data_IF_192895891389
#
_entry.id   IF_192895891389
#
_cell.length_a   1.000
_cell.length_b   1.000
_cell.length_c   1.000
_cell.angle_alpha   90.00
_cell.angle_beta   90.00
_cell.angle_gamma   90.00
#
_symmetry.space_group_name_H-M   'P 1'
#
loop_
_entity.id
_entity.type
_entity.pdbx_description
1 polymer ?
#
# COMPACT_ATOMS: atom_id res chain seq x y z
N UNK A 1 40.44 -1.61 -25.22
CA UNK A 1 38.44 -2.24 -24.43
C UNK A 1 38.04 -0.45 -24.66
N UNK A 2 37.05 -0.06 -25.55
CA UNK A 2 36.51 1.30 -24.93
C UNK A 2 35.50 1.37 -24.53
N UNK A 3 35.86 2.36 -23.39
CA UNK A 3 35.07 2.46 -22.27
C UNK A 3 33.05 3.02 -22.82
N UNK A 4 32.60 1.41 -22.39
CA UNK A 4 31.12 2.19 -22.26
C UNK A 4 30.93 3.33 -21.73
N UNK A 5 30.46 4.27 -22.85
CA UNK A 5 29.84 5.68 -22.16
C UNK A 5 28.72 5.38 -20.75
N UNK A 6 28.85 5.88 -19.87
CA UNK A 6 27.63 6.01 -18.83
C UNK A 6 26.24 6.58 -19.62
N UNK A 7 25.21 6.06 -19.96
CA UNK A 7 24.36 6.61 -20.51
C UNK A 7 23.65 7.78 -19.39
N UNK A 8 23.03 8.66 -19.58
CA UNK A 8 22.79 9.80 -18.64
C UNK A 8 21.79 9.02 -17.67
N UNK A 9 22.34 8.57 -16.37
CA UNK A 9 21.03 8.04 -15.38
C UNK A 9 19.38 9.09 -15.78
N UNK A 10 18.23 8.01 -16.31
CA UNK A 10 17.04 8.86 -16.37
C UNK A 10 16.31 9.64 -15.01
N UNK A 11 16.29 11.07 -15.35
CA UNK A 11 15.49 11.29 -13.80
C UNK A 11 14.05 11.20 -13.78
N UNK A 12 13.77 11.09 -12.38
CA UNK A 12 12.27 11.09 -11.92
C UNK A 12 11.07 11.51 -13.06
N UNK A 13 11.55 12.91 -13.19
CA UNK A 13 10.69 13.73 -14.27
C UNK A 13 10.39 13.24 -15.58
N UNK A 14 11.45 13.01 -16.38
CA UNK A 14 11.49 11.82 -17.31
C UNK A 14 10.66 10.87 -17.20
N UNK A 15 11.16 9.75 -15.82
CA UNK A 15 10.63 8.63 -16.26
C UNK A 15 9.22 9.01 -16.20
N UNK A 16 8.93 9.64 -15.17
CA UNK A 16 6.93 9.79 -14.83
C UNK A 16 6.37 10.60 -16.00
N UNK A 17 6.94 11.59 -16.82
CA UNK A 17 6.49 12.62 -18.36
C UNK A 17 6.47 11.23 -19.39
N UNK A 18 7.70 10.00 -18.94
CA UNK A 18 7.52 9.24 -20.35
C UNK A 18 6.24 8.18 -20.41
N UNK A 19 6.29 7.98 -22.12
CA UNK A 19 5.88 6.87 -22.40
C UNK A 19 6.46 5.76 -21.92
N UNK A 20 5.83 4.37 -21.09
CA UNK A 20 6.21 3.62 -20.68
C UNK A 20 5.84 2.10 -21.07
N UNK A 21 6.39 1.37 -21.56
CA UNK A 21 5.06 -0.02 -21.68
C UNK A 21 4.93 -0.69 -20.53
N UNK A 22 6.23 -0.70 -19.41
CA UNK A 22 6.73 -1.29 -18.39
C UNK A 22 5.60 -0.91 -17.22
N UNK A 23 5.43 -1.64 -16.55
CA UNK A 23 4.58 -1.25 -15.29
C UNK A 23 5.41 -0.68 -14.38
N UNK A 24 5.43 0.04 -13.26
CA UNK A 24 5.61 0.95 -12.68
C UNK A 24 5.65 0.41 -10.64
N UNK A 25 6.39 0.27 -10.26
CA UNK A 25 6.29 -0.16 -8.60
C UNK A 25 6.98 1.19 -7.47
N UNK A 26 6.01 1.13 -7.03
CA UNK A 26 5.45 2.82 -6.30
C UNK A 26 5.96 2.16 -4.34
N UNK A 27 6.83 2.48 -3.97
CA UNK A 27 7.46 2.08 -2.27
C UNK A 27 6.25 3.30 -1.78
N UNK A 28 5.60 3.17 -1.26
CA UNK A 28 4.83 4.08 -0.29
C UNK A 28 5.10 4.05 1.25
N UNK A 29 4.77 4.71 2.07
CA UNK A 29 5.08 4.61 3.70
C UNK A 29 4.10 3.70 3.93
N UNK A 30 4.53 2.97 5.24
CA UNK A 30 3.15 1.85 6.03
C UNK A 30 2.19 2.64 6.43
N UNK A 31 2.23 3.93 6.93
CA UNK A 31 1.00 4.67 6.79
C UNK A 31 0.83 5.66 6.03
N UNK A 32 -0.49 6.05 5.33
CA UNK A 32 -0.54 7.20 4.39
C UNK A 32 -1.20 7.97 5.01
N UNK A 33 -0.91 9.43 4.82
CA UNK A 33 -1.95 10.27 5.47
C UNK A 33 -3.38 10.83 4.23
N UNK A 34 -4.28 9.77 4.82
CA UNK A 34 -5.33 10.34 4.59
C UNK A 34 -5.93 10.51 5.76
N UNK A 35 -7.19 11.03 6.29
CA UNK A 35 -8.31 10.69 7.01
C UNK A 35 -8.55 9.54 6.76
N UNK A 36 -8.47 8.76 8.25
CA UNK A 36 -9.48 7.15 7.62
C UNK A 36 -10.76 7.38 6.96
N UNK A 37 -11.00 6.50 6.76
CA UNK A 37 -12.65 6.58 5.57
C UNK A 37 -13.42 6.84 7.31
N UNK A 38 -14.41 7.77 7.18
CA UNK A 38 -15.43 7.67 8.49
C UNK A 38 -16.40 6.78 8.41
N UNK A 39 -15.68 5.56 9.34
CA UNK A 39 -16.34 4.39 9.64
C UNK A 39 -17.65 4.79 10.24
N UNK A 40 -18.60 5.01 9.43
CA UNK A 40 -20.13 5.03 9.21
C UNK A 40 -19.84 3.69 9.66
N UNK A 41 -20.41 3.76 11.18
CA UNK A 41 -20.92 2.46 11.73
C UNK A 41 -21.88 1.73 11.17
N UNK A 42 -22.57 1.22 10.00
CA UNK A 42 -23.48 0.68 9.89
C UNK A 42 -23.95 -0.26 10.44
N UNK A 43 -25.05 -0.63 11.11
CA UNK A 43 -25.11 -1.60 11.83
C UNK A 43 -25.59 -2.84 11.10
N UNK A 44 -24.90 -3.45 11.71
CA UNK A 44 -25.10 -5.67 11.95
C UNK A 44 -26.08 -5.70 11.15
N UNK A 45 -25.50 -6.65 9.86
CA UNK A 45 -26.56 -7.85 9.32
C UNK A 45 -25.74 -9.23 9.60
N UNK A 46 -26.08 -9.52 10.73
CA UNK A 46 -26.17 -10.69 10.83
C UNK A 46 -27.08 -11.47 9.33
N UNK A 47 -26.54 -12.44 8.70
CA UNK A 47 -27.31 -13.79 8.64
C UNK A 47 -26.15 -14.20 7.51
N UNK A 48 -25.43 -15.92 8.20
CA UNK A 48 -25.19 -16.72 7.50
C UNK A 48 -24.91 -18.08 8.75
N UNK A 49 -26.41 -18.50 9.02
CA UNK A 49 -26.16 -19.45 9.91
C UNK A 49 -25.59 -20.76 8.90
N UNK A 50 -24.61 -21.55 9.25
CA UNK A 50 -24.15 -22.96 9.21
C UNK A 50 -24.36 -23.84 10.38
N UNK A 51 -25.69 -24.45 10.56
CA UNK A 51 -25.71 -25.69 11.45
C UNK A 51 -24.85 -26.51 11.95
N UNK A 52 -24.37 -26.97 12.28
CA UNK A 52 -23.85 -28.36 12.78
C UNK A 52 -23.47 -28.49 14.08
N UNK A 53 -24.47 -28.93 15.14
CA UNK A 53 -24.09 -29.29 16.05
C UNK A 53 -24.09 -31.46 16.30
N UNK A 54 -23.28 -31.53 16.51
CA UNK A 54 -22.86 -31.73 18.35
C UNK A 54 -21.53 -33.06 18.09
N UNK A 55 -21.22 -32.88 19.42
CA UNK A 55 -20.66 -33.69 20.33
C UNK A 55 -19.08 -34.35 20.39
N UNK A 56 -18.46 -34.05 21.71
CA UNK A 56 -18.35 -34.44 23.05
C UNK A 56 -17.10 -34.01 23.86
N UNK A 57 -16.95 -33.47 24.85
CA UNK A 57 -16.47 -33.22 26.29
C UNK A 57 -15.34 -33.74 26.46
N UNK A 58 -14.19 -33.46 26.99
CA UNK A 58 -13.87 -32.76 28.56
C UNK A 58 -12.80 -31.56 29.11
N UNK A 59 -12.52 -31.26 29.67
CA UNK A 59 -13.19 -30.74 30.92
C UNK A 59 -12.48 -29.31 31.56
N UNK A 60 -13.74 -28.90 32.21
CA UNK A 60 -13.89 -27.69 33.62
C UNK A 60 -12.26 -26.79 33.90
N UNK A 61 -12.56 -25.69 34.08
CA UNK A 61 -13.01 -24.96 35.29
C UNK A 61 -13.55 -23.51 35.23
N UNK A 62 -14.39 -22.89 35.50
CA UNK A 62 -14.48 -21.44 35.25
C UNK A 62 -13.96 -21.29 37.04
N UNK A 63 -13.82 -19.58 36.46
CA UNK A 63 -13.46 -19.00 37.28
C UNK A 63 -13.92 -17.16 36.40
N UNK A 64 -15.26 -16.84 36.43
CA UNK A 64 -16.12 -15.85 35.89
C UNK A 64 -15.10 -14.34 36.87
N UNK A 65 -15.43 -13.18 35.73
CA UNK A 65 -15.07 -11.97 36.51
C UNK A 65 -13.52 -11.68 36.57
N UNK A 66 -12.79 -10.42 35.59
CA UNK A 66 -13.65 -8.78 35.22
C UNK A 66 -13.25 -8.75 33.72
N UNK A 67 -14.24 -8.15 32.46
CA UNK A 67 -14.82 -7.56 32.03
C UNK A 67 -13.94 -6.16 31.83
N UNK A 68 -12.78 -6.08 32.01
CA UNK A 68 -12.06 -4.97 31.32
C UNK A 68 -12.16 -4.64 30.11
N UNK A 69 -12.95 -3.75 29.88
CA UNK A 69 -13.22 -2.37 28.68
C UNK A 69 -11.64 -1.92 28.10
N UNK A 70 -11.32 -3.02 27.73
CA UNK A 70 -9.59 -2.53 27.27
C UNK A 70 -10.27 -2.51 25.69
N UNK A 71 -11.27 -1.54 25.29
CA UNK A 71 -11.32 -0.48 24.38
C UNK A 71 -9.95 0.46 23.69
N UNK A 72 -8.81 -1.10 23.35
CA UNK A 72 -7.35 -0.46 22.70
C UNK A 72 -8.15 0.37 21.30
N UNK A 73 -8.19 1.45 21.48
CA UNK A 73 -7.88 2.24 20.42
C UNK A 73 -6.86 1.85 19.59
N UNK A 74 -6.52 0.78 18.71
CA UNK A 74 -5.56 0.02 17.81
C UNK A 74 -5.48 1.34 16.67
N UNK A 75 -4.31 2.25 17.12
CA UNK A 75 -4.47 3.18 15.87
C UNK A 75 -4.31 2.89 14.65
N UNK A 76 -5.74 3.22 13.97
CA UNK A 76 -5.64 2.46 12.59
C UNK A 76 -4.90 3.27 11.78
N UNK A 77 -4.08 2.64 11.17
CA UNK A 77 -2.82 3.31 10.09
C UNK A 77 -3.84 3.07 8.72
N UNK A 78 -3.66 3.91 8.19
CA UNK A 78 -4.09 4.23 6.60
C UNK A 78 -3.08 3.32 6.11
N UNK A 79 -3.97 2.22 5.37
CA UNK A 79 -3.01 1.88 4.51
C UNK A 79 -3.22 1.82 2.64
N UNK A 80 -2.86 1.53 1.95
CA UNK A 80 -3.92 1.11 0.46
C UNK A 80 -4.80 0.55 0.26
N UNK A 81 -5.38 -0.36 1.16
CA UNK A 81 -6.06 -1.46 0.85
C UNK A 81 -7.58 -0.90 2.08
N UNK A 82 -7.25 -0.23 3.03
CA UNK A 82 -8.05 0.44 3.69
C UNK A 82 -8.63 2.30 3.15
N UNK A 83 -7.96 3.02 2.06
CA UNK A 83 -8.19 3.54 0.98
C UNK A 83 -9.73 3.25 0.03
N UNK A 84 -10.82 3.70 0.15
CA UNK A 84 -11.66 3.94 -1.10
C UNK A 84 -11.44 4.18 -2.20
N UNK A 85 -11.87 3.18 -3.40
CA UNK A 85 -11.32 3.27 -4.64
C UNK A 85 -11.87 5.12 -5.12
N UNK A 86 -11.13 5.25 -6.40
CA UNK A 86 -10.82 6.63 -6.78
C UNK A 86 -9.96 6.73 -6.72
N UNK A 87 -10.03 8.07 -7.39
CA UNK A 87 -8.78 9.11 -6.60
C UNK A 87 -7.59 9.90 -5.26
N UNK A 88 -7.02 8.65 -5.06
CA UNK A 88 -6.56 9.16 -3.67
C UNK A 88 -5.27 10.15 -3.58
N UNK A 89 -5.34 10.71 -4.63
CA UNK A 89 -4.06 12.12 -4.27
C UNK A 89 -3.65 12.62 -5.90
N UNK A 90 -2.62 13.58 -6.11
CA UNK A 90 -1.93 14.05 -6.99
C UNK A 90 -0.62 13.75 -6.79
N UNK A 91 -0.15 13.37 -8.21
CA UNK A 91 1.59 13.48 -8.31
C UNK A 91 1.68 14.41 -9.05
N UNK A 92 3.00 15.49 -8.76
CA UNK A 92 3.45 16.60 -9.41
C UNK A 92 4.36 16.60 -9.72
N UNK A 93 4.89 16.99 -11.37
CA UNK A 93 6.23 16.79 -11.50
C UNK A 93 6.41 18.59 -11.46
N UNK A 94 7.75 18.91 -11.39
CA UNK A 94 7.87 20.65 -11.12
C UNK A 94 9.19 20.49 -12.61
N UNK A 95 8.87 21.58 -12.54
CA UNK A 95 9.71 22.16 -14.09
C UNK A 95 11.64 21.90 -13.53
N UNK A 96 11.72 22.06 -12.11
CA UNK A 96 13.16 21.71 -11.80
C UNK A 96 13.28 19.84 -11.74
N UNK A 97 12.64 19.08 -12.42
CA UNK A 97 13.33 17.71 -12.63
C UNK A 97 12.47 16.91 -11.15
N UNK A 98 12.05 18.39 -10.11
CA UNK A 98 11.48 17.24 -8.98
C UNK A 98 9.98 16.73 -9.28
N UNK A 99 9.71 15.62 -8.55
CA UNK A 99 8.20 15.08 -8.37
C UNK A 99 8.05 15.11 -6.32
N UNK A 100 7.04 15.02 -6.56
CA UNK A 100 6.17 15.11 -5.47
C UNK A 100 4.55 14.84 -5.46
N UNK A 101 4.61 13.73 -4.59
CA UNK A 101 2.87 12.66 -4.53
C UNK A 101 2.15 13.34 -3.49
N UNK A 102 1.30 13.88 -3.80
CA UNK A 102 0.36 14.89 -2.73
C UNK A 102 -1.00 14.01 -2.35
N UNK A 103 -1.58 13.66 -1.02
CA UNK A 103 -2.53 13.28 -0.31
C UNK A 103 -3.38 14.38 0.34
N UNK A 104 -3.97 14.95 -0.06
CA UNK A 104 -4.52 15.74 0.30
C UNK A 104 -3.59 17.18 1.04
N UNK A 105 -3.82 17.31 1.99
CA UNK A 105 -2.71 18.39 2.43
C UNK A 105 -0.96 18.10 2.38
N UNK A 106 -0.47 16.64 2.49
CA UNK A 106 0.19 16.00 3.04
C UNK A 106 1.02 15.59 1.68
N UNK A 107 2.40 15.87 1.29
CA UNK A 107 3.30 15.95 0.44
C UNK A 107 4.56 14.27 0.80
N UNK A 108 4.76 13.71 -0.12
CA UNK A 108 5.64 12.95 -0.24
C UNK A 108 6.85 12.85 -1.33
N UNK A 109 8.17 13.05 -1.32
CA UNK A 109 8.91 13.71 -2.03
C UNK A 109 8.93 12.09 -3.00
N UNK A 110 9.19 12.49 -4.53
CA UNK A 110 8.52 10.94 -4.85
C UNK A 110 10.36 11.04 -5.62
N UNK A 111 10.75 9.94 -5.26
CA UNK A 111 12.71 9.91 -6.01
C UNK A 111 12.39 8.39 -6.14
N UNK A 112 13.43 8.27 -7.29
CA UNK A 112 14.17 6.85 -7.93
C UNK A 112 13.92 5.72 -7.24
N UNK A 113 14.03 5.06 -7.29
CA UNK A 113 14.25 3.54 -5.96
C UNK A 113 15.23 2.75 -6.98
N UNK A 114 16.36 1.49 -6.04
CA UNK A 114 17.45 1.49 -6.62
C UNK A 114 16.72 0.42 -7.70
N UNK A 115 17.49 0.53 -8.80
CA UNK A 115 17.26 0.01 -10.22
C UNK A 115 18.14 -1.82 -9.55
N UNK A 116 16.85 -2.55 -10.42
CA UNK A 116 17.11 -4.14 -10.14
C UNK A 116 17.53 -4.61 -11.61
N UNK A 117 18.93 -5.14 -11.65
CA UNK A 117 19.83 -5.51 -12.65
C UNK A 117 19.23 -6.72 -13.44
N UNK A 118 18.05 -7.33 -12.92
CA UNK A 118 17.23 -8.52 -13.19
C UNK A 118 15.80 -8.07 -13.62
N UNK A 119 15.21 -9.23 -14.44
CA UNK A 119 13.72 -9.22 -14.80
C UNK A 119 12.62 -9.39 -13.90
N UNK A 120 11.71 -8.41 -13.55
CA UNK A 120 10.85 -8.89 -12.91
C UNK A 120 9.36 -8.35 -13.79
N UNK A 121 8.92 -9.73 -13.21
CA UNK A 121 7.23 -9.69 -13.53
C UNK A 121 6.44 -9.56 -12.56
N UNK A 122 5.54 -8.17 -12.98
CA UNK A 122 3.74 -8.47 -12.25
C UNK A 122 2.84 -10.02 -12.99
N UNK A 123 2.49 -10.58 -11.76
CA UNK A 123 2.02 -12.48 -12.28
C UNK A 123 0.48 -11.77 -11.09
N UNK A 124 -0.77 -12.30 -11.95
CA UNK A 124 -1.64 -12.56 -11.11
C UNK A 124 -2.09 -13.96 -11.23
N UNK A 125 -2.31 -13.97 -9.72
CA UNK A 125 -2.34 -15.49 -9.31
C UNK A 125 -3.66 -15.62 -8.32
N UNK A 126 -4.56 -16.62 -8.92
CA UNK A 126 -6.03 -16.87 -8.68
C UNK A 126 -6.81 -18.35 -8.52
N UNK A 127 -6.31 -19.03 -6.95
CA UNK A 127 -6.81 -20.12 -6.25
C UNK A 127 -8.19 -20.49 -5.91
N UNK A 128 -8.12 -21.44 -6.22
CA UNK A 128 -9.74 -22.14 -5.95
C UNK A 128 -9.22 -23.31 -5.17
N UNK A 129 -9.71 -23.02 -3.28
CA UNK A 129 -9.26 -23.84 -2.76
C UNK A 129 -10.51 -25.17 -3.31
N UNK A 130 -11.46 -25.25 -3.62
CA UNK A 130 -12.60 -26.36 -3.97
C UNK A 130 -12.28 -27.38 -4.96
N UNK A 131 -11.47 -26.62 -6.18
CA UNK A 131 -11.68 -27.79 -6.85
C UNK A 131 -9.98 -28.02 -7.06
N UNK A 132 -9.01 -26.99 -5.82
CA UNK A 132 -7.80 -27.68 -5.88
C UNK A 132 -7.17 -27.37 -7.24
N UNK A 133 -7.73 -26.41 -7.50
CA UNK A 133 -6.99 -25.72 -9.09
C UNK A 133 -6.77 -24.32 -8.95
N UNK A 134 -6.20 -23.39 -10.02
CA UNK A 134 -5.91 -22.28 -10.04
C UNK A 134 -5.31 -21.78 -11.38
N UNK A 135 -5.45 -20.05 -11.62
CA UNK A 135 -4.93 -19.33 -12.56
C UNK A 135 -4.13 -18.65 -12.60
N UNK A 136 -3.18 -18.81 -13.99
CA UNK A 136 -2.13 -17.80 -13.74
C UNK A 136 -1.93 -16.84 -15.13
N UNK A 137 -1.79 -15.70 -14.52
CA UNK A 137 -1.38 -15.04 -16.29
C UNK A 137 -0.01 -13.81 -15.71
N UNK A 138 1.10 -13.97 -16.63
CA UNK A 138 1.79 -12.69 -16.45
C UNK A 138 1.21 -11.33 -17.06
N UNK A 139 1.09 -10.28 -16.64
CA UNK A 139 0.42 -9.08 -17.02
C UNK A 139 1.46 -8.30 -17.43
N UNK A 140 2.98 -7.95 -16.93
CA UNK A 140 4.01 -7.22 -17.87
C UNK A 140 5.26 -7.35 -16.96
N UNK A 141 6.01 -6.51 -17.24
CA UNK A 141 7.84 -6.53 -16.45
C UNK A 141 7.45 -5.34 -15.45
N UNK A 142 8.18 -5.14 -14.75
CA UNK A 142 8.70 -4.16 -13.48
C UNK A 142 9.87 -3.30 -14.55
N UNK A 143 9.51 -2.24 -15.25
CA UNK A 143 10.74 -1.69 -15.38
C UNK A 143 11.50 -0.30 -14.96
N UNK A 144 10.59 0.22 -13.31
CA UNK A 144 10.84 1.29 -12.67
C UNK A 144 10.48 1.12 -11.60
N UNK A 145 11.26 1.43 -10.18
CA UNK A 145 11.02 1.52 -9.40
C UNK A 145 11.14 2.74 -8.70
N UNK A 146 10.40 3.62 -7.69
CA UNK A 146 10.31 4.87 -6.91
C UNK A 146 9.61 4.58 -5.46
N UNK A 147 10.35 5.71 -4.71
CA UNK A 147 10.14 5.40 -3.58
C UNK A 147 9.47 6.58 -3.15
N UNK A 148 8.53 6.83 -2.61
CA UNK A 148 7.35 7.93 -2.11
C UNK A 148 8.12 8.35 -0.83
N UNK A 149 8.78 9.14 0.00
CA UNK A 149 9.09 9.61 1.29
C UNK A 149 8.36 10.90 1.44
N UNK A 150 8.03 10.69 3.59
CA UNK A 150 6.98 12.23 4.20
C UNK A 150 8.93 13.38 4.21
N UNK A 151 8.10 14.24 3.46
CA UNK A 151 8.61 15.39 4.32
C UNK A 151 9.16 15.59 5.27
N UNK A 152 10.16 15.08 5.88
CA UNK A 152 10.13 14.85 7.31
C UNK A 152 10.70 16.69 7.83
N UNK A 153 11.47 16.97 7.09
CA UNK A 153 11.98 18.33 7.55
C UNK A 153 10.77 19.55 7.26
N UNK A 154 9.70 19.52 6.48
CA UNK A 154 8.50 20.70 6.47
C UNK A 154 7.34 20.06 7.49
N UNK A 155 7.78 18.43 8.53
CA UNK A 155 6.87 17.93 9.53
C UNK A 155 7.28 18.40 10.77
N UNK A 156 8.80 18.24 10.52
CA UNK A 156 9.25 18.70 12.06
C UNK A 156 9.23 20.31 12.24
N UNK A 157 9.01 21.15 11.10
CA UNK A 157 9.51 22.55 11.42
C UNK A 157 8.12 22.84 11.66
N UNK A 158 6.65 21.87 10.99
CA UNK A 158 5.34 22.62 11.70
C UNK A 158 5.23 22.29 13.22
N UNK A 159 5.79 21.68 13.58
CA UNK A 159 5.96 21.75 15.71
C UNK A 159 6.75 22.52 16.16
N UNK A 160 7.30 23.65 15.60
CA UNK A 160 8.08 24.40 16.27
C UNK A 160 7.68 25.66 16.48
N UNK A 161 5.77 25.68 16.49
CA UNK A 161 5.09 26.62 17.37
C UNK A 161 4.01 26.38 17.46
#
# INVERSE_FOLDING_TARGET
MPAKEKTPECSVAQLLAGKHEDFMFFQLPNSLPSHPPDVKQEPNITQLQNQTQQQKQTASNNLDLDEDEDQKSSRQYCTLSTLPEGQIGTLKVYKSGRAEMWFGQHKLAVNKGTQVGFLQDVVSVQVDEESKSGSMAVLGHIGHRLVCTPDLESLVRQRKT
#
